data_IF_860538015396
#
_entry.id   IF_860538015396
#
_cell.length_a   1.000
_cell.length_b   1.000
_cell.length_c   1.000
_cell.angle_alpha   90.00
_cell.angle_beta   90.00
_cell.angle_gamma   90.00
#
_symmetry.space_group_name_H-M   'P 1'
#
loop_
_entity.id
_entity.type
_entity.pdbx_description
1 polymer ?
#
# COMPACT_ATOMS: atom_id res chain seq x y z
N UNK A 1 -15.58 0.51 16.14
CA UNK A 1 -15.72 -0.20 16.68
C UNK A 1 -15.15 -1.37 15.08
N UNK A 2 -13.70 -1.94 15.14
CA UNK A 2 -13.20 -2.60 14.74
C UNK A 2 -13.85 -3.86 14.12
N UNK A 3 -15.45 -3.95 14.46
CA UNK A 3 -16.20 -4.96 13.32
C UNK A 3 -15.61 -5.90 12.40
N UNK A 4 -15.02 -5.20 11.22
CA UNK A 4 -14.85 -5.60 10.05
C UNK A 4 -13.12 -5.54 9.84
N UNK A 5 -12.77 -7.17 9.30
CA UNK A 5 -10.80 -6.99 9.21
C UNK A 5 -10.76 -7.50 10.58
N UNK A 6 -11.21 -7.83 11.68
CA UNK A 6 -10.76 -7.97 12.76
C UNK A 6 -9.97 -9.30 12.95
N UNK A 7 -10.54 -10.52 12.57
CA UNK A 7 -10.66 -11.99 12.04
C UNK A 7 -8.86 -12.09 11.28
N UNK A 8 -8.77 -11.01 10.55
CA UNK A 8 -7.81 -11.45 9.34
C UNK A 8 -6.58 -10.44 10.65
N UNK A 9 -6.90 -9.35 11.04
CA UNK A 9 -5.91 -8.94 12.00
C UNK A 9 -5.33 -9.75 12.66
N UNK A 10 -6.45 -10.28 13.66
CA UNK A 10 -5.61 -11.04 14.68
C UNK A 10 -5.57 -12.42 14.07
N UNK A 11 -5.59 -13.61 13.11
CA UNK A 11 -4.59 -13.93 12.55
C UNK A 11 -3.26 -13.63 12.14
N UNK A 12 -3.52 -12.60 11.46
CA UNK A 12 -1.66 -11.98 11.08
C UNK A 12 -1.09 -12.19 12.11
N UNK A 13 -1.53 -11.28 13.90
CA UNK A 13 -0.99 -11.03 15.12
C UNK A 13 -0.80 -12.45 15.20
N UNK A 14 -1.13 -13.36 15.23
CA UNK A 14 -1.37 -15.05 15.92
C UNK A 14 -0.03 -15.57 14.76
N UNK A 15 0.25 -15.46 13.80
CA UNK A 15 0.94 -15.74 12.71
C UNK A 15 2.72 -15.31 12.43
N UNK A 16 2.47 -14.01 12.95
CA UNK A 16 3.67 -12.85 13.39
C UNK A 16 3.77 -12.07 12.15
N UNK A 17 3.01 -12.05 11.30
CA UNK A 17 3.42 -11.36 9.76
C UNK A 17 3.10 -9.95 10.36
N UNK A 18 2.02 -9.89 10.97
CA UNK A 18 1.80 -8.41 11.98
C UNK A 18 2.08 -8.11 12.98
N UNK A 19 2.91 -7.31 13.98
CA UNK A 19 3.09 -7.27 15.60
C UNK A 19 2.44 -5.68 15.99
N UNK A 20 2.26 -5.56 17.08
CA UNK A 20 1.66 -4.69 17.85
C UNK A 20 2.79 -3.60 17.96
N UNK A 21 2.64 -2.03 17.65
CA UNK A 21 3.51 -1.39 17.91
C UNK A 21 2.91 -0.17 18.63
N UNK A 22 3.09 0.82 19.43
CA UNK A 22 2.96 2.56 19.88
C UNK A 22 2.30 2.74 18.49
N UNK A 23 0.51 2.95 18.62
CA UNK A 23 0.00 3.99 17.41
C UNK A 23 0.42 5.44 17.26
N UNK A 24 0.46 5.66 16.31
CA UNK A 24 1.12 6.76 16.30
C UNK A 24 0.66 7.23 14.82
N UNK A 25 -0.18 8.51 14.77
CA UNK A 25 -0.78 9.59 13.91
C UNK A 25 0.08 10.24 13.40
N UNK A 26 1.76 10.94 14.35
CA UNK A 26 2.31 11.79 13.52
C UNK A 26 3.03 10.85 12.31
N UNK A 27 3.71 9.72 13.02
CA UNK A 27 3.99 8.50 11.83
C UNK A 27 3.26 8.38 10.36
N UNK A 28 2.05 8.07 10.92
CA UNK A 28 1.03 7.81 9.62
C UNK A 28 0.96 9.04 8.86
N UNK A 29 0.67 10.16 9.30
CA UNK A 29 1.41 11.70 8.57
C UNK A 29 2.21 12.08 7.85
N UNK A 30 3.38 11.58 8.50
CA UNK A 30 4.45 11.55 7.75
C UNK A 30 4.56 10.69 6.73
N UNK A 31 3.84 9.25 6.75
CA UNK A 31 4.48 8.18 5.61
C UNK A 31 3.35 8.80 4.56
N UNK A 32 2.21 9.39 4.63
CA UNK A 32 1.53 10.01 3.94
C UNK A 32 2.17 11.06 3.12
N UNK A 33 2.77 12.13 4.25
CA UNK A 33 3.34 13.26 2.89
C UNK A 33 4.56 12.48 1.92
N UNK A 34 5.41 10.79 2.75
CA UNK A 34 6.08 10.54 1.81
C UNK A 34 5.40 9.84 0.37
N UNK A 35 4.23 9.22 0.68
CA UNK A 35 3.54 8.71 -0.19
C UNK A 35 3.14 9.73 -1.54
N UNK A 36 2.62 10.84 -1.17
CA UNK A 36 2.96 11.91 -1.74
C UNK A 36 4.04 12.36 -2.88
N UNK A 37 4.87 12.53 -2.04
CA UNK A 37 6.37 12.52 -3.13
C UNK A 37 6.51 11.56 -3.84
N UNK A 38 6.74 10.55 -3.28
CA UNK A 38 6.90 9.46 -4.45
C UNK A 38 5.82 9.22 -5.59
N UNK A 39 4.65 9.78 -5.09
CA UNK A 39 3.67 9.60 -6.25
C UNK A 39 4.24 10.75 -7.14
N UNK A 40 4.29 12.52 -6.72
CA UNK A 40 4.97 13.06 -7.63
C UNK A 40 6.22 13.20 -8.55
N UNK A 41 6.88 12.14 -7.60
CA UNK A 41 8.75 11.96 -8.25
C UNK A 41 8.30 10.87 -9.46
N UNK A 42 7.07 9.63 -9.11
CA UNK A 42 7.14 9.17 -10.28
C UNK A 42 6.63 9.84 -11.40
N UNK A 43 5.58 10.80 -11.56
CA UNK A 43 5.44 11.59 -12.66
C UNK A 43 6.40 12.07 -13.45
N UNK A 44 7.28 12.32 -12.79
CA UNK A 44 8.57 13.14 -12.95
C UNK A 44 9.75 12.31 -14.03
N UNK A 45 9.51 11.36 -13.67
CA UNK A 45 10.29 10.17 -13.72
C UNK A 45 10.16 9.29 -15.00
N UNK A 46 8.98 8.95 -15.46
CA UNK A 46 8.29 8.19 -16.68
C UNK A 46 9.15 8.19 -17.63
N UNK A 47 9.04 9.71 -18.44
CA UNK A 47 9.22 9.66 -19.51
C UNK A 47 11.31 9.26 -19.53
N UNK A 48 11.70 8.78 -18.39
CA UNK A 48 13.14 8.67 -18.09
C UNK A 48 13.39 6.80 -18.18
N UNK A 49 12.24 6.47 -16.90
CA UNK A 49 12.46 4.85 -16.74
C UNK A 49 11.38 4.88 -16.79
N UNK A 50 10.51 3.83 -17.33
CA UNK A 50 8.64 3.43 -16.82
C UNK A 50 8.67 2.39 -15.96
N UNK A 51 9.59 1.66 -15.48
CA UNK A 51 10.43 0.38 -14.55
C UNK A 51 10.48 1.06 -13.23
N UNK A 52 11.26 2.74 -13.23
CA UNK A 52 11.83 3.62 -11.60
C UNK A 52 10.43 4.23 -11.70
N UNK A 53 9.34 4.30 -12.10
CA UNK A 53 8.81 5.50 -12.30
C UNK A 53 7.45 4.58 -11.61
N UNK A 54 6.89 3.00 -11.91
CA UNK A 54 5.98 2.01 -11.78
C UNK A 54 6.61 1.82 -10.24
N UNK A 55 7.90 1.53 -9.78
CA UNK A 55 8.21 1.20 -8.34
C UNK A 55 8.06 2.66 -7.61
N UNK A 56 8.19 3.66 -8.14
CA UNK A 56 7.71 4.75 -7.43
C UNK A 56 6.38 4.48 -7.11
N UNK A 57 5.08 4.60 -7.94
CA UNK A 57 4.07 4.63 -7.87
C UNK A 57 3.44 3.49 -6.72
N UNK A 58 4.06 1.98 -7.04
CA UNK A 58 3.73 1.42 -5.84
C UNK A 58 4.23 1.43 -4.26
N UNK A 59 5.45 2.18 -4.54
CA UNK A 59 5.66 2.39 -3.14
C UNK A 59 5.12 3.30 -2.26
N UNK A 60 4.26 4.47 -3.25
CA UNK A 60 3.55 5.34 -2.72
C UNK A 60 2.01 5.01 -2.48
N UNK A 61 1.85 3.57 -2.98
CA UNK A 61 0.51 3.34 -2.51
C UNK A 61 0.33 2.05 -1.25
N UNK A 62 2.04 1.40 -1.31
CA UNK A 62 1.92 0.80 0.18
C UNK A 62 2.68 1.60 1.43
N UNK A 63 3.46 2.75 1.09
CA UNK A 63 3.20 3.59 1.84
C UNK A 63 1.82 4.72 2.99
N UNK A 64 0.99 4.50 1.78
CA UNK A 64 -0.23 5.54 2.32
C UNK A 64 -1.12 4.28 3.25
N UNK A 65 -0.99 2.86 2.67
CA UNK A 65 -1.59 1.76 3.08
C UNK A 65 -0.91 1.39 4.59
N UNK A 66 0.18 1.91 4.75
CA UNK A 66 1.05 1.20 6.32
C UNK A 66 0.14 2.28 6.87
N UNK A 67 0.40 3.26 6.46
CA UNK A 67 0.15 4.68 7.69
C UNK A 67 -1.16 4.22 8.26
N UNK A 68 -1.89 3.54 7.57
CA UNK A 68 -3.27 3.14 8.43
C UNK A 68 -3.01 2.24 9.44
N UNK A 69 -2.16 1.20 9.08
CA UNK A 69 -2.05 0.19 10.56
C UNK A 69 -1.03 0.90 11.39
N UNK A 70 -0.15 1.12 10.67
CA UNK A 70 0.71 2.35 11.67
C UNK A 70 -0.13 2.91 13.02
N UNK A 71 -1.09 3.87 12.46
CA UNK A 71 -1.96 5.07 13.03
C UNK A 71 -2.48 3.90 14.30
N UNK A 72 -3.02 2.71 13.77
CA UNK A 72 -3.77 1.64 14.38
C UNK A 72 -2.95 0.70 15.77
N UNK A 73 -1.34 1.37 15.70
CA UNK A 73 -0.64 0.68 16.14
C UNK A 73 0.15 -0.72 16.14
N UNK A 74 -0.50 -0.69 14.40
CA UNK A 74 -0.19 -2.25 14.05
C UNK A 74 1.13 -1.98 12.73
N UNK A 75 2.30 -3.18 12.60
CA UNK A 75 3.21 -3.17 11.75
C UNK A 75 3.36 -4.88 11.12
N UNK A 76 3.90 -4.10 9.77
CA UNK A 76 4.09 -5.76 9.14
C UNK A 76 5.43 -6.26 9.46
N UNK A 77 5.95 -7.37 9.96
CA UNK A 77 7.05 -8.27 10.14
C UNK A 77 7.66 -9.19 9.22
N UNK A 78 8.66 -9.07 9.06
CA UNK A 78 9.12 -10.12 8.17
C UNK A 78 9.30 -10.01 6.23
N UNK A 79 10.36 -10.92 5.85
CA UNK A 79 10.05 -10.74 4.40
C UNK A 79 8.99 -10.84 3.60
N UNK A 80 8.69 -10.42 2.86
CA UNK A 80 7.39 -10.44 2.00
C UNK A 80 6.16 -9.79 2.91
N UNK A 81 6.52 -9.82 4.41
CA UNK A 81 5.15 -9.21 5.33
C UNK A 81 4.55 -7.97 4.53
N UNK A 82 5.21 -6.53 3.89
CA UNK A 82 4.42 -5.76 3.44
C UNK A 82 3.65 -6.44 2.31
N UNK A 83 3.52 -7.53 1.83
CA UNK A 83 2.61 -7.90 0.90
C UNK A 83 0.98 -8.23 1.39
N UNK A 84 0.97 -8.33 2.60
CA UNK A 84 -0.22 -8.36 3.57
C UNK A 84 -0.99 -7.11 4.13
N UNK A 85 -0.17 -5.96 3.78
CA UNK A 85 -0.81 -4.37 3.94
C UNK A 85 -1.87 -4.25 3.37
N UNK A 86 -1.55 -4.91 1.89
CA UNK A 86 -3.11 -4.62 1.24
C UNK A 86 -4.22 -5.34 1.84
N UNK A 87 -3.85 -6.46 1.71
CA UNK A 87 -4.92 -7.13 2.07
C UNK A 87 -5.55 -7.15 3.70
N UNK A 88 -4.80 -6.95 4.50
CA UNK A 88 -5.28 -6.39 5.92
C UNK A 88 -5.81 -4.80 6.00
N UNK A 89 -5.56 -3.96 4.63
CA UNK A 89 -6.43 -2.77 4.44
C UNK A 89 -7.98 -3.14 4.09
N UNK A 90 -7.97 -3.69 2.57
CA UNK A 90 -9.19 -4.20 2.19
C UNK A 90 -9.96 -5.00 2.93
N UNK A 91 -9.45 -6.33 4.19
CA UNK A 91 -10.34 -6.87 5.06
C UNK A 91 -10.51 -5.72 6.10
N UNK A 92 -10.44 -4.16 6.69
CA UNK A 92 -10.75 -3.70 7.51
C UNK A 92 -11.89 -2.71 6.66
N UNK A 93 -12.10 -2.74 5.47
CA UNK A 93 -12.63 -1.88 4.53
C UNK A 93 -13.79 -1.79 3.52
N UNK A 94 -13.92 -3.35 3.33
CA UNK A 94 -14.92 -3.80 2.57
C UNK A 94 -15.94 -4.28 3.58
N UNK A 95 -17.09 -3.65 3.19
CA UNK A 95 -17.64 -3.43 2.27
C UNK A 95 -17.80 -2.20 2.43
N UNK A 96 -17.85 -1.22 1.09
CA UNK A 96 -18.22 -1.43 -0.28
C UNK A 96 -16.95 -1.81 -0.45
N UNK A 97 -16.82 -2.74 -1.56
CA UNK A 97 -15.69 -2.64 -2.70
C UNK A 97 -14.70 -1.89 -2.87
N UNK A 98 -13.40 -1.48 -2.58
CA UNK A 98 -12.36 -0.63 -2.81
C UNK A 98 -11.19 -1.35 -3.54
N UNK A 99 -12.03 -0.97 -4.63
CA UNK A 99 -11.16 -0.75 -6.12
C UNK A 99 -9.45 -0.44 -6.71
N UNK A 100 -9.49 0.83 -6.01
CA UNK A 100 -7.91 1.56 -5.88
C UNK A 100 -7.30 0.75 -4.68
N UNK A 101 -7.59 0.11 -3.79
CA UNK A 101 -7.14 -0.91 -2.72
C UNK A 101 -6.57 -1.71 -3.25
N UNK A 102 -7.45 -2.40 -4.16
CA UNK A 102 -7.51 -3.89 -4.80
C UNK A 102 -6.25 -4.10 -6.24
N UNK A 103 -6.16 -3.03 -6.62
CA UNK A 103 -5.52 -2.23 -7.80
C UNK A 103 -3.94 -2.40 -7.11
N UNK A 104 -3.68 -2.36 -5.74
CA UNK A 104 -1.94 -2.47 -5.30
C UNK A 104 -1.75 -4.00 -5.72
N UNK A 105 -2.79 -5.01 -5.90
CA UNK A 105 -2.44 -6.24 -5.55
C UNK A 105 -1.60 -6.51 -6.80
N UNK A 106 -2.24 -6.40 -8.18
CA UNK A 106 -1.32 -6.36 -9.73
C UNK A 106 -0.29 -5.69 -9.40
N UNK A 107 -0.48 -4.49 -9.45
CA UNK A 107 0.93 -3.44 -8.92
C UNK A 107 1.72 -4.40 -8.38
N UNK A 108 1.90 -5.15 -7.38
CA UNK A 108 2.66 -5.53 -6.42
C UNK A 108 3.40 -6.73 -7.25
N UNK A 109 2.61 -7.14 -8.44
CA UNK A 109 3.23 -8.49 -8.80
C UNK A 109 3.76 -8.01 -9.86
N UNK A 110 3.48 -6.76 -10.78
CA UNK A 110 4.04 -6.26 -11.71
C UNK A 110 5.54 -5.84 -11.46
N UNK A 111 5.45 -5.10 -10.08
CA UNK A 111 7.00 -4.16 -9.56
C UNK A 111 7.87 -5.51 -9.48
N UNK A 112 7.38 -6.56 -9.04
CA UNK A 112 8.15 -7.76 -8.27
C UNK A 112 8.66 -8.34 -9.22
N UNK A 113 8.40 -8.73 -11.19
CA UNK A 113 8.70 -8.73 -12.12
C UNK A 113 9.44 -7.57 -12.43
N UNK A 114 9.36 -6.71 -12.17
CA UNK A 114 10.38 -5.56 -12.80
C UNK A 114 11.65 -5.31 -11.89
N UNK A 115 11.41 -5.89 -10.80
CA UNK A 115 12.81 -6.16 -9.90
C UNK A 115 13.75 -7.39 -9.84
N UNK A 116 13.06 -8.33 -10.02
CA UNK A 116 13.73 -9.38 -10.53
C UNK A 116 13.55 -10.10 -12.06
N UNK A 117 14.18 -9.34 -12.97
CA UNK A 117 13.89 -9.53 -14.38
C UNK A 117 13.92 -10.82 -15.20
N UNK A 118 13.43 -11.34 -15.36
CA UNK A 118 13.21 -12.27 -15.70
C UNK A 118 12.70 -12.74 -17.45
N UNK A 119 13.37 -13.31 -18.54
CA UNK A 119 13.05 -13.24 -19.86
C UNK A 119 11.37 -13.70 -20.10
N UNK A 120 11.10 -14.56 -19.35
CA UNK A 120 9.83 -15.01 -19.67
C UNK A 120 8.74 -13.92 -18.51
N UNK A 121 8.93 -13.01 -17.80
CA UNK A 121 8.30 -12.19 -17.69
C UNK A 121 8.28 -10.37 -17.58
N UNK A 122 7.42 -9.81 -18.32
CA UNK A 122 7.84 -8.49 -18.78
C UNK A 122 7.65 -7.57 -17.72
N UNK A 123 8.62 -6.46 -17.88
CA UNK A 123 8.61 -5.48 -16.64
C UNK A 123 7.57 -4.21 -16.83
N UNK A 124 7.74 -3.39 -15.86
CA UNK A 124 6.63 -2.49 -15.93
C UNK A 124 6.67 -1.72 -17.58
N UNK A 125 5.11 -1.94 -18.20
CA UNK A 125 5.38 -0.99 -19.29
C UNK A 125 4.38 0.39 -19.13
N UNK A 126 4.28 0.87 -20.28
CA UNK A 126 4.25 2.50 -20.01
C UNK A 126 2.31 2.38 -19.55
N UNK A 127 1.74 1.59 -20.06
CA UNK A 127 0.45 1.21 -19.86
C UNK A 127 0.08 0.90 -18.64
N UNK A 128 0.97 0.12 -18.05
CA UNK A 128 0.58 -0.64 -16.46
C UNK A 128 1.09 1.06 -15.85
N UNK A 129 2.20 1.70 -15.77
CA UNK A 129 1.61 2.78 -14.95
C UNK A 129 0.63 3.90 -15.49
N UNK A 130 0.37 3.98 -16.88
CA UNK A 130 -1.46 4.29 -17.14
C UNK A 130 -2.47 4.03 -16.55
N UNK A 131 -2.47 3.19 -15.93
CA UNK A 131 -3.15 2.35 -14.99
C UNK A 131 -2.82 2.68 -13.41
N UNK A 132 -2.14 2.15 -13.06
CA UNK A 132 -1.35 2.53 -11.78
C UNK A 132 -1.57 3.79 -11.14
N UNK A 133 -1.49 5.23 -12.46
CA UNK A 133 -1.47 6.64 -11.69
C UNK A 133 -3.12 6.63 -11.79
N UNK A 134 -4.38 6.00 -12.33
CA UNK A 134 -5.32 6.17 -12.33
C UNK A 134 -6.19 5.86 -10.60
N UNK A 135 -5.22 4.76 -9.90
CA UNK A 135 -5.78 4.37 -8.82
C UNK A 135 -4.65 4.90 -7.62
N UNK A 136 -4.09 5.43 -7.47
CA UNK A 136 -2.56 5.76 -6.75
C UNK A 136 -3.42 6.90 -5.83
N UNK A 137 -3.89 8.13 -6.48
CA UNK A 137 -4.26 9.30 -6.32
C UNK A 137 -5.13 8.60 -4.98
N UNK A 138 -6.06 7.95 -5.67
CA UNK A 138 -7.47 7.43 -4.63
C UNK A 138 -7.06 6.68 -3.71
N UNK A 139 -5.77 6.01 -3.75
CA UNK A 139 -5.10 5.31 -2.20
C UNK A 139 -4.95 5.90 -1.51
N UNK A 140 -4.04 7.01 -1.62
CA UNK A 140 -3.21 8.06 -0.55
C UNK A 140 -4.90 8.92 0.01
N UNK A 141 -5.38 9.35 -0.84
CA UNK A 141 -7.01 9.99 -0.46
C UNK A 141 -7.22 9.02 0.80
N UNK A 142 -7.97 7.91 -0.05
CA UNK A 142 -8.48 7.43 1.21
C UNK A 142 -7.90 6.66 2.87
N UNK A 143 -6.27 6.29 2.34
CA UNK A 143 -5.32 6.32 3.41
C UNK A 143 -5.62 7.49 4.60
N UNK A 144 -5.71 8.82 3.86
CA UNK A 144 -5.58 9.59 5.10
C UNK A 144 -7.19 9.93 5.18
N UNK A 145 -8.37 9.90 4.57
CA UNK A 145 -9.44 9.32 5.37
C UNK A 145 -9.11 8.40 6.86
N UNK A 146 -9.14 7.39 6.08
CA UNK A 146 -9.27 6.37 7.39
C UNK A 146 -8.08 6.68 8.46
N UNK A 147 -6.74 7.05 8.17
CA UNK A 147 -6.26 7.70 9.45
C UNK A 147 -6.62 8.85 10.24
N UNK A 148 -7.40 9.90 9.71
CA UNK A 148 -8.56 10.57 10.85
C UNK A 148 -9.32 9.89 11.90
N UNK A 149 -9.79 8.58 10.86
CA UNK A 149 -11.76 8.28 11.15
C UNK A 149 -10.78 7.25 12.16
N UNK A 150 -9.83 6.02 11.99
CA UNK A 150 -9.93 4.67 12.44
C UNK A 150 -8.84 4.98 13.74
N UNK A 151 -9.07 4.47 15.36
CA UNK A 151 -8.57 4.55 16.55
C UNK A 151 -7.53 3.62 16.03
N UNK A 152 -6.98 3.78 17.68
CA UNK A 152 -5.76 2.12 17.45
C UNK A 152 -6.37 0.77 17.62
N UNK A 153 -6.34 -0.31 17.34
CA UNK A 153 -6.56 -1.26 16.87
C UNK A 153 -6.87 -2.38 18.24
#
# INVERSE_FOLDING_TARGET
MWALGRAEVEQALRNGTLTRVDASRDLAEAMLQQARGAFSAAEMVTDVSVESAFNLLYDAARLALSAVLVNQGLKTRGEGAHAAVVDLVIAQTEPPRQEAFRAVKWMRSVRNDTQYPNPDRPVASRDDFDDAVRHVPTVIERAGMLVQHMPPF
#
